data_IF_321360590598
#
_entry.id   IF_321360590598
#
_cell.length_a   1.000
_cell.length_b   1.000
_cell.length_c   1.000
_cell.angle_alpha   90.00
_cell.angle_beta   90.00
_cell.angle_gamma   90.00
#
_symmetry.space_group_name_H-M   'P 1'
#
loop_
_entity.id
_entity.type
_entity.pdbx_description
1 polymer ?
#
# COMPACT_ATOMS: atom_id res chain seq x y z
N UNK A 1 13.48 -30.91 -18.17
CA UNK A 1 13.98 -29.47 -18.38
C UNK A 1 14.08 -27.96 -19.02
N UNK A 2 14.35 -28.59 -20.23
CA UNK A 2 14.65 -27.69 -21.35
C UNK A 2 13.55 -26.83 -22.08
N UNK A 3 12.28 -27.96 -22.04
CA UNK A 3 11.61 -27.42 -23.17
C UNK A 3 10.54 -27.01 -21.65
N UNK A 4 10.73 -27.08 -20.41
CA UNK A 4 9.52 -26.32 -19.26
C UNK A 4 10.33 -24.59 -19.48
N UNK A 5 11.69 -24.57 -19.27
CA UNK A 5 12.44 -23.27 -19.11
C UNK A 5 12.18 -22.56 -20.88
N UNK A 6 12.16 -23.15 -21.84
CA UNK A 6 11.72 -22.44 -23.30
C UNK A 6 10.07 -22.65 -22.72
N UNK A 7 9.13 -22.75 -22.52
CA UNK A 7 8.11 -22.55 -21.91
C UNK A 7 7.85 -21.37 -21.00
N UNK A 8 8.35 -21.34 -20.52
CA UNK A 8 8.20 -19.93 -19.20
C UNK A 8 9.07 -19.28 -19.93
N UNK A 9 10.18 -18.92 -20.76
CA UNK A 9 10.39 -17.96 -21.94
C UNK A 9 9.49 -17.16 -22.43
N UNK A 10 8.94 -18.33 -23.15
CA UNK A 10 8.29 -17.68 -24.08
C UNK A 10 6.80 -17.05 -23.70
N UNK A 11 6.22 -17.68 -22.58
CA UNK A 11 4.94 -17.51 -21.88
C UNK A 11 5.70 -15.83 -21.50
N UNK A 12 6.72 -15.43 -20.77
CA UNK A 12 7.53 -13.96 -20.04
C UNK A 12 7.03 -13.28 -21.37
N UNK A 13 8.13 -13.53 -22.28
CA UNK A 13 7.49 -12.84 -23.71
C UNK A 13 6.20 -11.84 -23.92
N UNK A 14 5.26 -13.11 -23.81
CA UNK A 14 3.95 -11.80 -24.11
C UNK A 14 3.39 -11.60 -22.59
N UNK A 15 3.53 -12.07 -21.41
CA UNK A 15 3.09 -11.82 -20.17
C UNK A 15 3.93 -10.37 -19.89
N UNK A 16 4.72 -10.01 -19.67
CA UNK A 16 5.47 -8.51 -19.67
C UNK A 16 5.29 -7.94 -20.53
N UNK A 17 5.54 -7.64 -21.69
CA UNK A 17 4.86 -6.48 -22.78
C UNK A 17 3.07 -6.15 -22.53
N UNK A 18 2.10 -7.15 -22.09
CA UNK A 18 0.84 -7.09 -21.90
C UNK A 18 0.84 -6.21 -20.24
N UNK A 19 1.60 -7.02 -19.95
CA UNK A 19 1.35 -6.43 -17.82
C UNK A 19 1.84 -5.26 -17.95
N UNK A 20 2.96 -4.98 -18.82
CA UNK A 20 3.86 -3.64 -18.93
C UNK A 20 3.40 -2.50 -19.50
N UNK A 21 2.31 -2.55 -20.25
CA UNK A 21 1.27 -1.54 -20.89
C UNK A 21 0.53 -1.80 -20.47
N UNK A 22 -0.69 -2.49 -19.43
CA UNK A 22 -1.04 -2.11 -18.63
C UNK A 22 -1.49 -1.35 -17.36
N UNK A 23 0.27 -1.39 -16.72
CA UNK A 23 0.61 -0.41 -15.80
C UNK A 23 1.15 0.44 -16.53
N UNK A 24 0.83 0.76 -17.57
CA UNK A 24 2.05 2.09 -17.90
C UNK A 24 0.16 2.80 -18.49
N UNK A 25 -0.75 2.07 -18.73
CA UNK A 25 -2.05 3.17 -19.64
C UNK A 25 -3.16 3.28 -17.57
N UNK A 26 -2.41 2.54 -16.88
CA UNK A 26 -3.40 3.22 -15.44
C UNK A 26 -2.49 3.78 -15.03
N UNK A 27 -1.17 4.39 -15.30
CA UNK A 27 -0.11 5.58 -15.17
C UNK A 27 -1.02 6.93 -15.25
N UNK A 28 -1.79 6.69 -16.85
CA UNK A 28 -2.32 7.94 -17.70
C UNK A 28 -3.61 8.34 -17.71
N UNK A 29 -4.50 6.66 -16.94
CA UNK A 29 -5.76 6.91 -16.90
C UNK A 29 -6.33 7.08 -15.37
N UNK A 30 -7.17 7.80 -14.80
CA UNK A 30 -6.80 8.79 -13.60
C UNK A 30 -8.12 7.45 -12.56
N UNK A 31 -8.55 6.82 -13.81
CA UNK A 31 -9.77 5.77 -12.96
C UNK A 31 -9.20 4.45 -12.80
N UNK A 32 -8.56 4.19 -13.63
CA UNK A 32 -7.55 3.16 -13.62
C UNK A 32 -6.52 3.01 -13.05
N UNK A 33 -5.66 4.33 -12.65
CA UNK A 33 -4.93 4.69 -11.39
C UNK A 33 -5.43 3.94 -10.08
N UNK A 34 -7.08 4.82 -10.32
CA UNK A 34 -7.83 4.87 -8.75
C UNK A 34 -8.49 3.88 -8.40
N UNK A 35 -8.53 2.47 -9.45
CA UNK A 35 -8.20 1.22 -9.03
C UNK A 35 -7.21 0.68 -7.84
N UNK A 36 -5.97 0.56 -8.53
CA UNK A 36 -4.96 0.89 -7.56
C UNK A 36 -4.77 0.22 -6.47
N UNK A 37 -5.33 1.80 -5.60
CA UNK A 37 -5.21 2.18 -4.45
C UNK A 37 -6.50 2.09 -3.90
N UNK A 38 -7.31 1.67 -4.44
CA UNK A 38 -9.16 1.63 -3.81
C UNK A 38 -9.12 1.23 -1.83
N UNK A 39 -9.56 1.69 -1.76
CA UNK A 39 -9.49 1.73 -0.16
C UNK A 39 -10.49 0.06 0.42
N UNK A 40 -11.09 -0.20 -1.07
CA UNK A 40 -12.15 -1.79 -0.80
C UNK A 40 -11.38 -2.48 -1.84
N UNK A 41 -10.91 -2.43 -2.97
CA UNK A 41 -10.49 -3.05 -3.82
C UNK A 41 -9.41 -3.86 -4.62
N UNK A 42 -8.17 -4.16 -3.96
CA UNK A 42 -7.23 -4.69 -4.18
C UNK A 42 -7.06 -5.48 -4.80
N UNK A 43 -8.00 -6.60 -4.58
CA UNK A 43 -8.42 -7.86 -5.61
C UNK A 43 -8.52 -7.64 -7.62
N UNK A 44 -9.17 -6.57 -7.79
CA UNK A 44 -10.04 -5.85 -8.93
C UNK A 44 -8.66 -5.64 -9.93
N UNK A 45 -7.78 -4.53 -8.70
CA UNK A 45 -6.51 -4.57 -9.53
C UNK A 45 -5.83 -5.56 -9.77
N UNK A 46 -5.26 -6.36 -8.78
CA UNK A 46 -4.50 -7.69 -9.16
C UNK A 46 -4.94 -8.49 -10.14
N UNK A 47 -6.49 -8.38 -11.02
CA UNK A 47 -6.82 -9.27 -11.42
C UNK A 47 -6.62 -8.57 -13.08
N UNK A 48 -7.01 -7.44 -12.97
CA UNK A 48 -6.88 -6.31 -14.18
C UNK A 48 -4.83 -6.53 -14.40
N UNK A 49 -4.06 -6.46 -13.60
CA UNK A 49 -2.59 -6.17 -13.40
C UNK A 49 -2.14 -7.31 -13.87
N UNK A 50 -2.53 -8.56 -13.09
CA UNK A 50 -1.49 -9.46 -13.44
C UNK A 50 -1.89 -10.79 -14.07
N UNK A 51 -3.50 -10.88 -13.31
CA UNK A 51 -4.48 -11.83 -14.25
C UNK A 51 -5.01 -11.83 -15.46
N UNK A 52 -5.34 -11.27 -15.53
CA UNK A 52 -5.62 -10.63 -17.25
C UNK A 52 -4.59 -10.64 -18.01
N UNK A 53 -3.31 -10.64 -18.15
CA UNK A 53 -2.37 -10.41 -19.28
C UNK A 53 -1.54 -11.63 -19.05
N UNK A 54 -1.65 -12.57 -17.56
CA UNK A 54 -1.86 -14.19 -17.48
C UNK A 54 -2.09 -14.76 -18.71
N UNK A 55 -3.34 -14.54 -18.55
CA UNK A 55 -4.46 -15.53 -19.27
C UNK A 55 -4.52 -15.14 -20.81
N UNK A 56 -4.18 -14.04 -21.08
CA UNK A 56 -3.56 -13.76 -22.78
C UNK A 56 -2.70 -14.07 -23.01
N UNK A 57 -1.43 -14.29 -22.12
CA UNK A 57 -0.27 -14.19 -22.38
C UNK A 57 -0.18 -15.79 -22.45
N UNK A 58 -1.02 -16.83 -21.84
CA UNK A 58 -0.94 -18.37 -22.14
C UNK A 58 -2.01 -18.48 -23.51
N UNK A 59 -2.84 -17.94 -23.68
CA UNK A 59 -2.79 -17.96 -25.15
C UNK A 59 -2.14 -17.56 -26.65
N UNK A 60 -1.80 -16.44 -26.19
CA UNK A 60 -0.64 -16.08 -27.22
C UNK A 60 0.66 -16.79 -27.15
N UNK A 61 1.16 -18.07 -26.28
CA UNK A 61 1.84 -18.46 -26.22
C UNK A 61 2.07 -19.97 -26.75
N UNK A 62 0.83 -19.88 -27.53
CA UNK A 62 0.60 -20.92 -28.45
C UNK A 62 0.59 -20.85 -30.08
N UNK A 63 1.09 -19.68 -30.25
CA UNK A 63 1.52 -19.06 -31.77
C UNK A 63 2.71 -19.23 -32.25
N UNK A 64 3.57 -19.55 -31.05
CA UNK A 64 5.03 -19.20 -31.57
C UNK A 64 5.51 -21.01 -31.44
N UNK A 65 6.34 -21.00 -32.00
CA UNK A 65 6.64 -22.41 -31.35
C UNK A 65 7.81 -22.50 -30.10
N UNK A 66 7.97 -23.26 -29.66
CA UNK A 66 8.70 -23.54 -28.13
C UNK A 66 10.26 -23.52 -28.65
N UNK A 67 10.41 -24.23 -29.54
CA UNK A 67 11.74 -24.77 -30.19
C UNK A 67 12.66 -23.34 -30.49
N UNK A 68 12.17 -22.14 -30.76
CA UNK A 68 12.48 -20.88 -30.88
C UNK A 68 13.31 -20.16 -29.44
N UNK A 69 12.49 -21.05 -28.20
CA UNK A 69 13.40 -20.84 -26.70
C UNK A 69 14.25 -21.49 -26.00
N UNK A 70 14.14 -22.73 -27.20
CA UNK A 70 14.63 -24.14 -26.29
C UNK A 70 16.57 -24.07 -26.59
N UNK A 71 17.18 -22.85 -26.39
CA UNK A 71 18.30 -22.24 -26.56
C UNK A 71 19.19 -21.84 -24.85
N UNK A 72 20.41 -22.47 -24.89
CA UNK A 72 20.79 -22.20 -23.43
C UNK A 72 20.99 -20.41 -22.93
N UNK A 73 21.41 -19.59 -23.93
CA UNK A 73 20.81 -18.40 -23.87
C UNK A 73 19.52 -17.82 -23.25
N UNK A 74 18.67 -18.36 -23.70
CA UNK A 74 17.26 -18.41 -23.35
C UNK A 74 16.95 -18.52 -21.63
N UNK A 75 17.56 -19.89 -21.52
CA UNK A 75 17.82 -20.37 -20.35
C UNK A 75 18.03 -19.41 -19.11
N UNK A 76 19.55 -19.10 -19.41
CA UNK A 76 20.61 -17.68 -18.53
C UNK A 76 19.52 -16.62 -18.11
N UNK A 77 19.23 -15.91 -19.59
CA UNK A 77 18.38 -14.82 -19.57
C UNK A 77 17.14 -14.73 -18.62
N UNK A 78 16.61 -16.11 -18.70
CA UNK A 78 15.20 -16.31 -17.98
C UNK A 78 15.30 -16.15 -16.44
N UNK A 79 17.11 -17.19 -15.98
CA UNK A 79 17.32 -17.35 -14.82
C UNK A 79 17.39 -16.22 -14.38
N UNK A 80 18.30 -15.49 -14.82
CA UNK A 80 18.46 -14.15 -14.45
C UNK A 80 17.52 -13.20 -14.15
N UNK A 81 16.69 -13.25 -15.11
CA UNK A 81 15.10 -12.19 -15.11
C UNK A 81 14.45 -12.65 -13.81
N UNK A 82 13.89 -13.66 -13.77
CA UNK A 82 13.94 -14.24 -12.15
C UNK A 82 14.67 -14.08 -11.19
N UNK A 83 15.75 -13.96 -11.21
CA UNK A 83 16.41 -14.09 -9.89
C UNK A 83 16.29 -12.31 -9.29
N UNK A 84 16.65 -11.44 -10.20
CA UNK A 84 16.55 -10.42 -10.14
C UNK A 84 15.05 -9.85 -9.54
N UNK A 85 14.10 -10.39 -9.99
CA UNK A 85 12.16 -10.19 -10.02
C UNK A 85 12.31 -10.73 -8.21
N UNK A 86 12.42 -12.02 -7.70
CA UNK A 86 12.70 -12.43 -6.71
C UNK A 86 13.58 -11.65 -5.66
N UNK A 87 14.79 -10.97 -6.29
CA UNK A 87 15.69 -10.36 -5.25
C UNK A 87 14.98 -8.75 -4.96
N UNK A 88 14.24 -8.08 -6.05
CA UNK A 88 13.55 -6.99 -6.05
C UNK A 88 12.05 -6.80 -4.41
N UNK A 89 11.61 -8.44 -5.14
CA UNK A 89 10.03 -8.71 -4.37
C UNK A 89 10.76 -8.85 -2.70
N UNK A 90 12.11 -9.34 -2.42
CA UNK A 90 12.57 -9.34 -0.59
C UNK A 90 12.92 -7.98 -0.78
N UNK A 91 13.62 -7.32 -1.39
CA UNK A 91 13.94 -5.74 -1.06
C UNK A 91 12.46 -4.99 -0.64
N UNK A 92 11.77 -4.81 -1.99
CA UNK A 92 10.56 -4.13 -1.74
C UNK A 92 9.91 -4.63 -0.34
N UNK A 93 9.86 -5.78 0.44
CA UNK A 93 9.44 -6.44 1.73
C UNK A 93 10.20 -5.90 2.53
N UNK A 94 11.63 -5.54 2.78
CA UNK A 94 12.50 -5.12 3.43
C UNK A 94 12.56 -3.71 3.65
N UNK A 95 11.97 -2.81 2.25
CA UNK A 95 12.38 -1.18 2.61
C UNK A 95 10.97 -0.89 2.74
N UNK A 96 9.94 -1.02 1.84
CA UNK A 96 8.78 -0.86 1.86
C UNK A 96 7.36 -1.24 3.03
N UNK A 97 7.39 -2.42 3.04
CA UNK A 97 7.15 -3.39 4.06
C UNK A 97 5.92 -4.20 3.98
N UNK A 98 5.88 -4.18 2.26
CA UNK A 98 5.58 -4.95 1.80
C UNK A 98 6.03 -5.84 0.07
N UNK A 99 5.45 -6.22 -0.25
CA UNK A 99 6.04 -7.13 -1.76
C UNK A 99 5.54 -6.32 -3.61
N UNK A 100 4.90 -6.52 -3.21
CA UNK A 100 4.11 -5.85 -4.31
C UNK A 100 3.29 -4.57 -4.44
N UNK A 101 2.33 -4.06 -3.39
CA UNK A 101 1.72 -2.95 -3.62
C UNK A 101 1.55 -2.77 -2.04
N UNK A 102 1.31 -1.37 -1.41
CA UNK A 102 0.62 -0.98 -0.31
C UNK A 102 -0.15 -1.42 0.01
N UNK A 103 -0.51 -2.09 1.74
CA UNK A 103 -1.59 -2.78 2.12
C UNK A 103 -2.91 -1.50 1.94
N UNK A 104 -4.05 -2.29 1.74
CA UNK A 104 -5.24 -1.75 1.34
C UNK A 104 -5.36 -0.93 2.75
N UNK A 105 -6.55 -0.01 3.48
CA UNK A 105 -7.33 0.04 4.87
C UNK A 105 -7.17 -0.69 5.21
N UNK A 106 -7.23 -1.47 6.55
CA UNK A 106 -7.80 -2.45 7.40
C UNK A 106 -9.03 -3.09 6.97
N UNK A 107 -9.59 -4.21 6.04
CA UNK A 107 -10.86 -4.51 5.84
C UNK A 107 -11.75 -4.90 7.04
N UNK A 108 -11.52 -4.75 8.27
CA UNK A 108 -12.24 -4.71 9.30
C UNK A 108 -13.49 -2.94 9.16
N UNK A 109 -12.34 -2.39 8.71
CA UNK A 109 -13.38 -0.99 8.69
C UNK A 109 -13.92 -1.07 8.43
N UNK A 110 -14.47 -2.04 7.11
CA UNK A 110 -15.43 -1.48 5.70
C UNK A 110 -16.82 -2.30 6.55
N UNK A 111 -16.57 -3.01 7.81
CA UNK A 111 -17.68 -3.03 8.27
C UNK A 111 -18.51 -2.30 9.47
N UNK A 112 -18.14 -1.42 9.47
CA UNK A 112 -18.58 0.34 10.44
C UNK A 112 -19.90 0.65 9.41
N UNK A 113 -20.70 0.69 10.47
CA UNK A 113 -21.76 1.39 10.18
C UNK A 113 -22.37 3.07 10.50
N UNK A 114 -21.08 3.45 11.49
CA UNK A 114 -20.72 4.96 11.55
C UNK A 114 -19.91 5.00 12.50
N UNK A 115 -19.27 6.16 12.14
CA UNK A 115 -17.99 7.57 12.57
C UNK A 115 -19.55 7.77 14.06
N UNK A 116 -18.11 7.96 14.82
CA UNK A 116 -18.70 8.34 16.01
C UNK A 116 -17.81 9.64 17.05
N UNK A 117 -16.70 9.04 16.96
CA UNK A 117 -15.72 10.54 17.25
C UNK A 117 -14.06 10.31 17.09
N UNK A 118 -13.35 11.27 16.93
CA UNK A 118 -12.25 11.32 16.88
C UNK A 118 -11.22 12.42 17.59
N UNK A 119 -10.05 12.28 17.51
CA UNK A 119 -8.99 12.50 17.98
C UNK A 119 -7.74 12.02 17.34
N UNK A 120 -6.91 13.43 16.92
CA UNK A 120 -5.94 13.63 16.66
C UNK A 120 -4.73 13.97 17.84
N UNK A 121 -3.49 13.57 18.19
CA UNK A 121 -2.57 14.03 18.61
C UNK A 121 -1.43 14.30 18.11
N UNK A 122 -0.49 15.24 18.51
CA UNK A 122 0.88 15.55 18.38
C UNK A 122 1.49 15.64 19.53
N UNK A 123 2.90 15.19 19.10
CA UNK A 123 3.93 15.56 20.41
C UNK A 123 3.77 16.92 20.47
N UNK A 124 4.39 17.22 21.39
CA UNK A 124 4.42 19.01 21.87
C UNK A 124 5.57 19.54 20.98
N UNK A 125 6.99 19.09 21.52
CA UNK A 125 8.10 19.35 22.00
C UNK A 125 9.10 18.67 22.28
N UNK A 126 10.09 18.03 21.34
CA UNK A 126 11.21 17.38 21.96
C UNK A 126 11.95 18.21 22.68
N UNK A 127 12.42 17.28 24.07
CA UNK A 127 12.64 15.68 24.22
C UNK A 127 11.54 14.93 25.05
N UNK A 128 10.41 16.22 25.41
CA UNK A 128 9.48 15.71 26.07
C UNK A 128 8.48 14.54 25.90
N UNK A 129 8.36 14.98 24.38
CA UNK A 129 7.22 14.40 23.17
C UNK A 129 6.18 13.75 24.01
N UNK A 130 5.65 14.85 24.55
CA UNK A 130 4.19 14.11 25.19
C UNK A 130 3.16 14.76 24.06
N UNK A 131 2.31 13.65 24.20
CA UNK A 131 1.19 14.01 22.73
C UNK A 131 0.07 14.79 23.72
N UNK A 132 -0.41 15.70 22.66
CA UNK A 132 -1.11 16.65 23.36
C UNK A 132 -2.18 16.63 21.85
N UNK A 133 -3.83 16.97 22.04
CA UNK A 133 -5.06 16.61 21.42
C UNK A 133 -4.40 18.28 20.23
N UNK A 134 -4.61 17.86 19.24
CA UNK A 134 -4.70 18.72 18.15
C UNK A 134 -6.02 19.19 17.54
N UNK A 135 -6.91 20.21 17.31
CA UNK A 135 -7.73 21.29 16.64
C UNK A 135 -7.55 20.67 15.04
N UNK A 136 -8.12 19.81 14.40
CA UNK A 136 -7.74 19.80 12.96
C UNK A 136 -9.02 20.14 12.20
N UNK A 137 -8.72 21.51 11.45
CA UNK A 137 -9.63 21.97 10.21
C UNK A 137 -9.93 21.28 9.35
N UNK A 138 -10.39 20.23 9.06
CA UNK A 138 -11.15 19.23 7.97
C UNK A 138 -12.04 20.25 6.98
N UNK A 139 -11.99 21.58 7.26
CA UNK A 139 -12.25 21.39 5.71
C UNK A 139 -11.15 21.95 4.97
N UNK A 140 -10.43 22.62 5.40
CA UNK A 140 -8.66 23.11 4.73
C UNK A 140 -7.90 21.81 4.53
N UNK A 141 -8.75 20.12 4.19
CA UNK A 141 -7.65 18.97 4.19
C UNK A 141 -8.19 18.64 2.73
N UNK A 142 -7.51 18.84 1.85
CA UNK A 142 -8.04 18.01 0.19
C UNK A 142 -7.57 16.38 1.00
N UNK A 143 -8.56 15.83 0.27
CA UNK A 143 -8.67 14.43 0.24
C UNK A 143 -7.85 14.09 -0.84
N UNK A 144 -7.08 15.01 -1.89
CA UNK A 144 -6.42 14.06 -3.51
C UNK A 144 -5.06 12.77 -2.70
N UNK A 145 -5.34 12.09 -3.99
CA UNK A 145 -4.43 11.01 -3.68
C UNK A 145 -3.19 11.17 -3.29
N UNK A 146 -2.70 11.83 -4.22
CA UNK A 146 -1.37 12.41 -3.56
C UNK A 146 -1.23 12.37 -2.27
N UNK A 147 -2.37 12.68 -1.25
CA UNK A 147 -2.26 12.80 -0.25
C UNK A 147 -2.34 11.60 0.84
N UNK A 148 -2.95 10.83 -0.15
CA UNK A 148 -2.83 9.44 0.58
C UNK A 148 -1.46 9.19 0.34
N UNK A 149 -0.66 8.61 -0.72
CA UNK A 149 0.86 8.38 -0.50
C UNK A 149 1.63 9.07 0.59
N UNK A 150 1.23 10.00 1.57
CA UNK A 150 1.88 11.10 2.43
C UNK A 150 1.65 10.88 3.60
N UNK A 151 0.12 9.67 4.08
CA UNK A 151 -0.09 8.58 4.98
C UNK A 151 -0.93 9.88 5.99
N UNK A 152 -0.91 10.90 6.00
CA UNK A 152 -2.30 11.54 6.76
C UNK A 152 -3.67 10.99 6.52
N UNK A 153 -3.82 11.52 5.05
CA UNK A 153 -5.34 11.61 4.84
C UNK A 153 -5.84 10.20 4.39
N UNK A 154 -5.06 8.72 4.41
CA UNK A 154 -5.68 7.48 3.84
C UNK A 154 -7.33 7.09 4.52
N UNK A 155 -7.26 7.92 5.99
CA UNK A 155 -8.66 7.57 6.53
C UNK A 155 -9.64 8.39 5.83
N UNK A 156 -9.05 9.40 6.03
CA UNK A 156 -10.07 10.87 5.23
C UNK A 156 -10.61 10.21 3.82
N UNK A 157 -9.80 9.52 2.82
CA UNK A 157 -10.01 8.79 1.35
C UNK A 157 -10.88 7.60 1.80
N UNK A 158 -10.97 6.62 3.03
CA UNK A 158 -11.94 5.89 3.18
C UNK A 158 -13.11 6.19 3.80
N UNK A 159 -13.58 7.08 4.44
CA UNK A 159 -14.22 8.48 4.90
C UNK A 159 -15.18 8.59 3.91
N UNK A 160 -14.43 9.61 2.85
CA UNK A 160 -15.61 10.32 1.51
C UNK A 160 -15.52 9.04 0.80
N UNK A 161 -15.11 7.66 1.03
CA UNK A 161 -15.69 6.75 -0.19
C UNK A 161 -17.20 6.06 0.83
N UNK A 162 -17.00 5.93 1.90
CA UNK A 162 -17.97 5.43 2.68
C UNK A 162 -19.13 6.54 3.27
N UNK A 163 -18.97 7.74 2.78
CA UNK A 163 -19.75 8.65 3.22
C UNK A 163 -21.15 8.50 2.12
N UNK A 164 -20.91 7.95 1.19
CA UNK A 164 -22.12 8.32 0.07
C UNK A 164 -23.01 6.90 0.37
N UNK A 165 -22.17 5.66 1.73
CA UNK A 165 -23.31 4.35 2.52
C UNK A 165 -23.96 4.85 3.57
N UNK A 166 -23.60 6.09 3.84
CA UNK A 166 -23.56 6.18 5.40
C UNK A 166 -25.28 6.84 5.50
N UNK A 167 -25.96 6.87 4.81
CA UNK A 167 -27.49 7.53 4.00
C UNK A 167 -28.25 8.28 5.70
N UNK A 168 -27.78 9.59 5.81
CA UNK A 168 -28.61 10.20 6.78
C UNK A 168 -27.65 11.77 6.60
N UNK A 169 -28.76 12.87 6.73
CA UNK A 169 -28.52 14.06 6.17
C UNK A 169 -27.73 15.20 7.00
N UNK A 170 -26.62 14.16 7.73
CA UNK A 170 -25.65 14.65 8.24
C UNK A 170 -24.63 14.80 7.49
N UNK A 171 -24.49 14.47 6.31
CA UNK A 171 -23.70 13.49 4.77
C UNK A 171 -22.03 14.40 4.42
N UNK A 172 -21.62 15.28 5.47
CA UNK A 172 -20.32 15.31 5.35
C UNK A 172 -19.42 15.16 6.64
N UNK A 173 -18.93 13.89 6.66
CA UNK A 173 -17.80 13.43 8.00
C UNK A 173 -17.28 14.64 8.20
N UNK A 174 -16.44 15.84 7.50
CA UNK A 174 -15.77 16.36 7.74
C UNK A 174 -16.40 17.83 8.47
N UNK A 175 -17.97 17.90 8.30
CA UNK A 175 -18.68 18.73 9.15
C UNK A 175 -19.39 18.36 10.30
N UNK A 176 -19.26 16.91 10.71
CA UNK A 176 -19.28 16.14 11.78
C UNK A 176 -18.16 16.92 12.71
N UNK A 177 -17.14 16.02 12.34
CA UNK A 177 -15.75 15.92 13.10
C UNK A 177 -15.44 17.87 13.41
N UNK A 178 -16.27 18.85 12.70
CA UNK A 178 -15.48 20.03 13.53
C UNK A 178 -16.56 20.43 14.53
N UNK A 179 -17.73 19.30 14.95
CA UNK A 179 -18.45 19.52 15.96
C UNK A 179 -17.47 19.02 17.64
N UNK A 180 -16.99 19.62 18.16
CA UNK A 180 -16.64 19.27 19.49
C UNK A 180 -17.22 18.46 20.31
N UNK A 181 -18.71 17.78 19.80
CA UNK A 181 -19.22 16.48 20.53
C UNK A 181 -18.49 15.70 19.68
N UNK A 182 -18.02 15.45 18.47
CA UNK A 182 -17.09 14.57 17.81
C UNK A 182 -15.90 14.31 18.32
N UNK A 183 -15.31 15.18 19.69
CA UNK A 183 -14.41 14.58 20.03
C UNK A 183 -14.55 13.62 21.32
N UNK A 184 -13.30 12.98 20.53
CA UNK A 184 -13.05 11.61 21.78
C UNK A 184 -12.11 12.15 22.99
N UNK A 185 -12.40 11.85 24.22
CA UNK A 185 -12.17 11.81 25.34
C UNK A 185 -10.58 12.07 25.57
N UNK A 186 -9.52 12.96 25.83
CA UNK A 186 -8.23 12.55 25.49
C UNK A 186 -7.79 11.12 26.35
N UNK A 187 -8.35 11.41 27.81
CA UNK A 187 -7.90 10.29 28.40
C UNK A 187 -7.64 8.85 27.82
N UNK A 188 -9.45 8.50 27.04
CA UNK A 188 -9.88 6.94 26.79
C UNK A 188 -8.27 7.44 25.51
N UNK A 189 -8.04 8.50 24.72
CA UNK A 189 -7.23 8.38 23.73
C UNK A 189 -5.67 8.12 24.62
N UNK A 190 -5.26 8.51 24.76
CA UNK A 190 -3.99 7.92 25.38
C UNK A 190 -3.78 6.55 25.74
N UNK A 191 -4.75 6.30 26.67
CA UNK A 191 -5.56 4.39 27.22
C UNK A 191 -4.96 4.00 26.16
N UNK A 192 -5.64 3.93 24.67
CA UNK A 192 -5.24 3.41 23.74
C UNK A 192 -3.90 3.54 22.95
N UNK A 193 -3.30 4.67 22.86
CA UNK A 193 -2.10 4.96 22.63
C UNK A 193 -1.11 3.79 23.70
N UNK A 194 -0.91 4.03 24.99
CA UNK A 194 -0.32 3.65 25.86
C UNK A 194 -0.64 2.08 25.82
N UNK A 195 -1.69 1.63 25.20
CA UNK A 195 -2.22 0.09 25.13
C UNK A 195 -1.20 -0.24 24.04
N UNK A 196 -1.35 0.11 22.79
CA UNK A 196 -0.44 -0.15 21.54
C UNK A 196 1.11 -0.01 21.40
N UNK A 197 1.58 1.07 22.14
CA UNK A 197 3.09 1.21 22.64
C UNK A 197 3.58 -0.16 23.38
N UNK A 198 2.64 -0.26 24.14
CA UNK A 198 2.67 -2.14 25.30
C UNK A 198 2.94 -3.16 24.48
N UNK A 199 2.30 -3.14 23.41
CA UNK A 199 1.74 -4.20 22.78
C UNK A 199 2.02 -4.42 21.20
N UNK A 200 3.03 -3.47 21.01
CA UNK A 200 3.69 -3.50 19.03
C UNK A 200 4.80 -2.65 19.62
N UNK A 201 5.60 -3.56 18.48
CA UNK A 201 6.95 -3.08 18.31
C UNK A 201 7.33 -1.85 17.06
N UNK A 202 7.49 -0.92 17.37
CA UNK A 202 7.79 0.13 15.95
C UNK A 202 9.32 0.20 15.54
N UNK A 203 9.64 0.57 14.42
CA UNK A 203 11.10 0.64 13.85
C UNK A 203 11.60 1.47 14.69
N UNK A 204 13.06 1.02 14.47
CA UNK A 204 13.92 1.80 15.02
C UNK A 204 14.51 2.98 13.97
N UNK A 205 14.76 3.95 14.80
CA UNK A 205 15.17 4.85 13.79
C UNK A 205 17.07 4.71 13.77
N UNK A 206 17.82 5.21 12.85
CA UNK A 206 19.13 5.66 12.80
C UNK A 206 19.43 6.30 13.78
N UNK A 207 20.79 6.57 14.40
CA UNK A 207 21.09 7.34 15.47
C UNK A 207 20.92 8.93 15.38
N UNK A 208 21.00 9.68 14.05
CA UNK A 208 21.12 10.73 13.65
C UNK A 208 19.62 11.34 13.65
N UNK A 209 18.35 10.48 13.70
CA UNK A 209 17.16 10.95 13.90
C UNK A 209 16.34 11.08 14.79
N UNK A 210 17.51 10.59 16.03
CA UNK A 210 16.32 10.29 17.21
C UNK A 210 16.21 12.36 17.92
N UNK A 211 16.63 13.02 17.22
CA UNK A 211 16.79 14.60 17.76
C UNK A 211 15.38 15.14 17.72
N UNK A 212 14.55 14.56 16.90
CA UNK A 212 13.29 14.88 17.16
C UNK A 212 12.22 13.67 17.91
N UNK A 213 10.94 13.90 18.09
CA UNK A 213 9.86 12.76 18.53
C UNK A 213 9.68 11.77 17.27
N UNK A 214 9.50 10.70 17.81
CA UNK A 214 9.15 9.59 16.72
C UNK A 214 8.18 9.59 16.17
N UNK A 215 6.85 9.91 16.97
CA UNK A 215 5.69 10.20 16.67
C UNK A 215 5.65 11.84 15.63
N UNK A 216 4.96 12.05 14.46
CA UNK A 216 4.79 13.09 14.26
C UNK A 216 3.13 13.93 14.33
N UNK A 217 2.28 12.38 14.53
CA UNK A 217 0.89 12.78 14.41
C UNK A 217 0.26 10.96 14.89
N UNK A 218 -0.43 10.86 15.83
CA UNK A 218 -1.01 9.94 16.25
C UNK A 218 -2.67 10.56 15.81
N UNK A 219 -3.45 9.53 15.11
CA UNK A 219 -4.90 9.93 14.96
C UNK A 219 -5.82 8.77 15.38
N UNK A 220 -6.67 8.98 15.91
CA UNK A 220 -7.46 7.72 16.70
C UNK A 220 -9.14 8.37 16.02
N UNK A 221 -9.75 7.21 15.27
CA UNK A 221 -11.48 7.16 15.12
C UNK A 221 -12.61 6.49 15.37
N UNK A 222 -13.38 6.48 16.49
CA UNK A 222 -14.28 5.73 16.93
C UNK A 222 -15.43 5.15 16.18
N UNK A 223 -15.61 4.15 15.43
CA UNK A 223 -16.66 3.65 14.89
C UNK A 223 -17.79 2.90 15.69
N UNK A 224 -18.84 2.71 15.14
CA UNK A 224 -19.94 1.49 15.34
C UNK A 224 -19.95 0.24 14.02
N UNK A 225 -19.68 -0.58 14.48
CA UNK A 225 -19.80 -1.48 13.36
C UNK A 225 -21.67 -2.30 13.44
N UNK A 226 -22.39 -2.72 12.72
CA UNK A 226 -23.18 -3.31 11.90
C UNK A 226 -23.89 -4.38 13.72
N UNK A 227 -23.47 -4.46 14.05
CA UNK A 227 -23.39 -5.31 15.31
C UNK A 227 -23.84 -4.24 16.30
N UNK A 228 -23.52 -3.42 16.52
CA UNK A 228 -23.57 -2.58 17.65
C UNK A 228 -21.65 -2.04 18.27
N UNK A 229 -21.30 -3.44 17.85
CA UNK A 229 -19.49 -2.77 18.84
C UNK A 229 -18.79 -1.49 18.12
N UNK A 230 -18.02 -1.08 19.27
CA UNK A 230 -16.88 -0.15 19.59
C UNK A 230 -15.58 -0.51 18.55
N UNK A 231 -15.42 -0.10 17.77
CA UNK A 231 -14.04 -0.41 16.47
C UNK A 231 -13.06 0.86 16.55
N UNK A 232 -11.94 1.00 16.84
CA UNK A 232 -10.86 2.21 17.05
C UNK A 232 -10.28 1.86 15.65
N UNK A 233 -10.49 2.72 14.48
CA UNK A 233 -8.63 2.53 13.70
C UNK A 233 -8.32 3.89 14.38
N UNK A 234 -6.54 3.19 14.54
CA UNK A 234 -5.53 4.31 14.90
C UNK A 234 -4.54 4.24 14.09
N UNK A 235 -4.63 5.78 13.73
CA UNK A 235 -3.01 5.65 13.00
C UNK A 235 -1.97 6.21 13.37
N UNK A 236 -0.64 5.92 13.03
CA UNK A 236 0.48 6.47 13.16
C UNK A 236 1.39 7.04 12.40
N UNK A 237 1.73 7.97 12.19
CA UNK A 237 2.46 9.20 10.89
C UNK A 237 4.20 8.94 12.51
N UNK A 238 5.25 9.01 11.97
CA UNK A 238 6.62 9.25 12.14
C UNK A 238 7.17 9.92 11.46
N UNK A 239 8.42 10.65 12.66
CA UNK A 239 9.29 11.56 11.54
C UNK A 239 10.17 10.78 10.89
N UNK A 240 11.05 11.17 9.93
CA UNK A 240 11.91 10.41 9.45
C UNK A 240 12.57 9.15 10.36
N UNK A 241 12.69 7.82 9.81
CA UNK A 241 13.54 6.86 10.68
C UNK A 241 14.86 6.99 10.25
N UNK A 242 15.17 7.10 8.87
CA UNK A 242 16.67 7.64 8.43
C UNK A 242 16.31 8.42 6.71
N UNK A 243 16.98 8.93 5.89
CA UNK A 243 16.86 9.66 5.34
C UNK A 243 15.87 9.88 4.33
N UNK A 244 15.14 10.88 4.38
CA UNK A 244 13.53 11.03 3.66
C UNK A 244 12.22 9.59 3.56
N UNK A 245 12.72 8.45 4.32
CA UNK A 245 12.43 7.45 5.03
C UNK A 245 10.99 7.36 5.93
N UNK A 246 10.20 7.57 5.67
CA UNK A 246 9.31 7.47 7.21
C UNK A 246 8.04 5.95 7.13
N UNK A 247 7.51 5.54 8.77
CA UNK A 247 7.07 4.85 8.93
C UNK A 247 5.62 5.58 8.86
N UNK A 248 4.37 4.56 8.51
CA UNK A 248 3.39 4.48 8.92
C UNK A 248 2.72 3.14 9.36
N UNK A 249 1.66 3.34 10.31
CA UNK A 249 1.11 2.08 11.33
C UNK A 249 -0.66 1.96 11.02
N UNK A 250 -1.02 1.39 11.31
CA UNK A 250 -2.70 1.34 11.20
C UNK A 250 -3.04 0.37 12.32
N UNK A 251 -3.92 0.38 12.90
CA UNK A 251 -4.30 -0.90 14.02
C UNK A 251 -5.99 -0.40 13.77
N UNK A 252 -6.53 -2.11 13.98
CA UNK A 252 -8.01 -2.19 14.18
C UNK A 252 -7.62 -2.63 15.69
N UNK A 253 -8.54 -1.65 16.61
CA UNK A 253 -8.72 -1.83 18.19
C UNK A 253 -10.14 -2.28 18.12
N UNK A 254 -10.44 -3.38 19.03
CA UNK A 254 -11.94 -3.67 19.27
C UNK A 254 -11.53 -3.50 20.95
N UNK A 255 -12.54 -2.87 21.68
CA UNK A 255 -13.09 -2.76 22.64
C UNK A 255 -13.58 -3.81 23.31
N UNK A 256 -13.75 -4.74 24.47
CA UNK A 256 -14.42 -6.02 24.97
C UNK A 256 -14.09 -5.45 26.30
N UNK A 257 -15.09 -6.49 26.93
CA UNK A 257 -15.05 -6.56 28.95
C UNK A 257 -14.11 -7.01 29.56
N UNK A 258 -12.66 -7.37 28.72
CA UNK A 258 -11.52 -7.88 28.60
C UNK A 258 -10.42 -6.39 28.47
N UNK A 259 -10.48 -5.28 27.82
CA UNK A 259 -10.33 -4.40 27.30
C UNK A 259 -9.82 -4.13 26.03
N UNK A 260 -8.81 -4.04 25.79
CA UNK A 260 -8.89 -3.36 25.02
C UNK A 260 -7.80 -4.64 23.82
N UNK A 261 -7.88 -4.94 22.11
CA UNK A 261 -7.66 -6.27 21.54
C UNK A 261 -7.50 -5.08 20.28
N UNK A 262 -5.72 -5.55 19.78
CA UNK A 262 -5.83 -5.18 18.35
C UNK A 262 -6.01 -6.68 17.71
N UNK A 263 -6.56 -6.08 16.20
CA UNK A 263 -7.50 -7.27 15.86
C UNK A 263 -6.88 -7.56 14.48
N UNK A 264 -6.39 -5.89 13.67
CA UNK A 264 -5.08 -5.84 13.05
C UNK A 264 -4.24 -5.00 13.16
N UNK A 265 -3.28 -4.88 12.75
CA UNK A 265 -2.16 -3.70 12.25
C UNK A 265 -1.56 -4.28 10.38
N UNK A 266 -1.28 -3.01 9.90
CA UNK A 266 -0.72 -2.93 8.76
C UNK A 266 0.56 -1.98 9.36
N UNK A 267 1.78 -2.25 8.81
CA UNK A 267 2.90 -1.05 8.56
C UNK A 267 3.60 -0.99 6.96
N UNK A 268 3.39 0.32 6.61
CA UNK A 268 4.21 0.36 5.68
C UNK A 268 5.03 1.93 5.57
N UNK A 269 6.33 1.72 4.71
CA UNK A 269 6.97 2.67 4.61
C UNK A 269 6.88 3.59 3.55
N UNK A 270 7.54 5.18 3.78
CA UNK A 270 7.45 5.79 2.14
C UNK A 270 8.39 6.65 2.28
N UNK A 271 8.70 6.89 0.89
CA UNK A 271 10.11 7.91 0.65
C UNK A 271 9.71 9.39 0.51
N UNK A 272 9.99 11.04 0.74
CA UNK A 272 9.92 11.91 0.31
C UNK A 272 10.15 12.54 -0.95
N UNK A 273 11.67 12.07 -0.68
CA UNK A 273 12.69 12.84 -2.10
C UNK A 273 13.61 11.68 -2.23
N UNK A 274 13.55 10.03 -1.91
CA UNK A 274 14.46 9.45 -1.80
C UNK A 274 14.08 8.55 -3.30
N UNK A 275 13.93 7.33 -2.99
CA UNK A 275 13.59 6.22 -3.69
C UNK A 275 12.34 6.73 -4.44
N UNK A 276 11.59 7.50 -3.95
CA UNK A 276 10.27 8.34 -4.04
C UNK A 276 9.37 7.46 -4.51
N UNK A 277 8.56 6.51 -4.48
CA UNK A 277 7.48 5.77 -5.35
C UNK A 277 8.00 4.65 -6.22
N UNK A 278 9.12 4.48 -6.54
CA UNK A 278 9.71 3.32 -7.29
C UNK A 278 9.49 1.70 -6.70
N UNK A 279 8.25 1.56 -6.12
CA UNK A 279 7.66 -0.01 -5.26
C UNK A 279 7.70 -0.91 -6.31
N UNK A 280 7.78 -1.89 -6.31
CA UNK A 280 7.86 -3.13 -7.05
C UNK A 280 7.77 -3.36 -9.10
N UNK A 281 6.09 -3.08 -8.62
CA UNK A 281 5.86 -2.91 -10.34
C UNK A 281 6.95 -2.01 -11.24
N UNK A 282 7.01 -0.91 -10.56
CA UNK A 282 7.98 0.27 -11.58
C UNK A 282 9.68 -0.09 -11.60
N UNK A 283 10.10 -1.07 -10.56
CA UNK A 283 11.47 -1.56 -10.40
C UNK A 283 11.40 -2.49 -11.36
N UNK A 284 10.55 -3.13 -11.09
CA UNK A 284 10.22 -4.46 -13.01
C UNK A 284 9.93 -3.82 -14.35
N UNK A 285 9.24 -2.35 -14.42
CA UNK A 285 9.10 -2.54 -15.79
C UNK A 285 10.44 -1.94 -16.27
N UNK A 286 11.59 -1.51 -15.72
CA UNK A 286 13.21 -1.31 -16.43
C UNK A 286 13.36 -2.71 -16.93
N UNK A 287 13.36 -3.57 -15.80
CA UNK A 287 13.88 -4.96 -16.30
C UNK A 287 13.03 -5.83 -16.91
N UNK A 288 11.86 -5.38 -16.85
CA UNK A 288 10.93 -6.03 -18.26
C UNK A 288 11.08 -5.53 -19.90
N UNK A 289 11.81 -4.60 -19.65
CA UNK A 289 12.48 -3.73 -21.26
C UNK A 289 13.19 -4.46 -21.53
N UNK A 290 14.38 -5.05 -20.59
CA UNK A 290 15.77 -5.71 -20.99
C UNK A 290 15.58 -6.52 -21.59
N UNK A 291 14.57 -7.29 -20.51
CA UNK A 291 14.19 -9.25 -20.96
C UNK A 291 13.50 -9.05 -21.90
N UNK A 292 12.48 -8.25 -22.59
CA UNK A 292 11.83 -7.90 -23.73
C UNK A 292 12.86 -8.20 -24.96
N UNK A 293 13.41 -6.76 -25.04
CA UNK A 293 14.62 -6.81 -25.67
C UNK A 293 15.61 -7.71 -26.30
N UNK A 294 16.34 -8.46 -25.06
CA UNK A 294 17.35 -9.50 -24.84
C UNK A 294 16.82 -10.79 -25.76
N UNK A 295 15.47 -11.11 -24.95
CA UNK A 295 14.27 -12.24 -25.39
C UNK A 295 14.42 -12.39 -26.49
N UNK A 296 13.49 -11.33 -27.07
CA UNK A 296 13.11 -11.21 -28.53
C UNK A 296 14.22 -11.19 -29.60
N UNK A 297 15.07 -10.59 -28.83
CA UNK A 297 16.16 -10.66 -30.25
C UNK A 297 16.99 -12.03 -30.58
N UNK A 298 16.86 -12.46 -29.27
CA UNK A 298 17.41 -14.32 -29.60
C UNK A 298 16.40 -14.78 -30.31
N UNK A 299 15.25 -14.48 -29.80
CA UNK A 299 14.17 -15.54 -30.67
C UNK A 299 14.29 -14.92 -32.29
N UNK A 300 14.31 -13.88 -32.11
CA UNK A 300 14.44 -13.73 -34.10
C UNK A 300 15.83 -14.51 -34.65
N UNK A 301 17.29 -13.84 -33.80
CA UNK A 301 18.17 -14.16 -34.87
C UNK A 301 18.14 -16.24 -34.52
N UNK A 302 17.71 -17.37 -33.99
CA UNK A 302 17.11 -18.32 -33.70
C UNK A 302 16.61 -18.63 -34.90
N UNK A 303 15.13 -18.14 -35.13
CA UNK A 303 14.34 -17.77 -36.66
C UNK A 303 14.77 -18.18 -37.59
N UNK A 304 15.81 -16.86 -37.52
CA UNK A 304 16.27 -16.88 -38.98
C UNK A 304 17.56 -17.92 -39.42
N UNK A 305 17.84 -18.73 -38.19
CA UNK A 305 18.92 -19.85 -38.73
C UNK A 305 18.45 -21.46 -39.02
N UNK A 306 16.67 -21.38 -38.62
CA UNK A 306 16.06 -22.51 -38.94
C UNK A 306 15.22 -22.31 -39.92
#
# INVERSE_FOLDING_TARGET
>A
MKKIFAQISRYLLFFIPLHSLLLLTTYFSEELYNLQYHPTDSLDWVILIYLVPAIAAAFLNQLIPYTYFDTTKHRIITVVYLSIGIMILFWSQSHWGYFLSRPSIPNSIKKVKRLVSELSLEPSIFPACNLKSKDRDWQLTSSKRFDYDTTQDRIEYFLDNISARLNQDETNWRKALNKTSFRLNISKGIKIHDFIQKNYTFEKREAEYNRVCFFRAVDIFEFIDFDGNKIYYVSYSTNQLSNDHYAYYEFIIYENENGYQIKQSNRFFYDVAGIEGLEFPYFMLLFNILYISFSGSIAAIHKSKV
#
